data_IF_107618586326
#
_entry.id   IF_107618586326
#
_cell.length_a   1.000
_cell.length_b   1.000
_cell.length_c   1.000
_cell.angle_alpha   90.00
_cell.angle_beta   90.00
_cell.angle_gamma   90.00
#
_symmetry.space_group_name_H-M   'P 1'
#
loop_
_entity.id
_entity.type
_entity.pdbx_description
1 polymer ?
#
# COMPACT_ATOMS: atom_id res chain seq x y z
N UNK A 1 4.53 -10.66 -17.75
CA UNK A 1 3.21 -11.04 -17.09
C UNK A 1 3.70 -9.93 -15.91
N UNK A 2 2.54 -8.92 -16.16
CA UNK A 2 2.23 -7.75 -15.43
C UNK A 2 2.38 -8.34 -13.96
N UNK A 3 3.31 -7.93 -13.06
CA UNK A 3 2.94 -8.14 -11.41
C UNK A 3 2.46 -7.39 -11.39
N UNK A 4 1.08 -7.45 -10.47
CA UNK A 4 -0.54 -6.47 -9.95
C UNK A 4 0.60 -6.61 -8.53
N UNK A 5 0.81 -5.41 -8.53
CA UNK A 5 0.94 -5.34 -6.93
C UNK A 5 -0.34 -5.00 -5.67
N UNK A 6 -0.25 -5.28 -4.90
CA UNK A 6 -1.54 -5.29 -3.77
C UNK A 6 -0.70 -4.29 -2.27
N UNK A 7 -1.19 -3.52 -1.85
CA UNK A 7 -0.57 -2.65 -0.85
C UNK A 7 -1.81 -3.36 0.16
N UNK A 8 -1.34 -3.21 1.27
CA UNK A 8 -2.15 -2.99 3.01
C UNK A 8 -1.60 -1.90 3.81
N UNK A 9 -2.47 -0.85 3.36
CA UNK A 9 -2.06 0.39 4.34
C UNK A 9 -2.91 0.15 5.71
N UNK A 10 -1.78 0.76 6.50
CA UNK A 10 -2.25 0.16 8.21
C UNK A 10 -2.18 1.93 8.87
N UNK A 11 -3.54 2.50 8.94
CA UNK A 11 -3.48 3.41 9.90
C UNK A 11 -3.18 3.66 11.07
N UNK A 12 -2.38 4.12 11.79
CA UNK A 12 -2.59 3.84 13.71
C UNK A 12 -2.80 5.15 14.24
N UNK A 13 -2.66 6.36 13.28
CA UNK A 13 -3.45 7.40 14.05
C UNK A 13 -1.89 8.06 14.17
N UNK A 14 -1.23 7.54 14.33
CA UNK A 14 0.03 8.77 14.69
C UNK A 14 1.39 8.34 13.41
N UNK A 15 0.51 7.42 12.13
CA UNK A 15 1.46 7.15 10.87
C UNK A 15 0.85 6.17 10.14
N UNK A 16 1.05 6.03 9.15
CA UNK A 16 0.56 5.20 8.05
C UNK A 16 1.58 3.88 7.52
N UNK A 17 1.77 2.69 7.75
CA UNK A 17 2.79 1.77 7.40
C UNK A 17 2.22 0.95 6.07
N UNK A 18 2.83 0.95 5.18
CA UNK A 18 2.57 0.56 4.06
C UNK A 18 3.35 -0.83 3.57
N UNK A 19 2.42 -1.80 3.60
CA UNK A 19 2.71 -3.35 3.20
C UNK A 19 3.02 -3.73 1.79
N UNK A 20 3.76 -4.04 0.99
CA UNK A 20 3.62 -4.25 -0.02
C UNK A 20 3.36 -5.80 -0.31
N UNK A 21 2.56 -6.44 -1.34
CA UNK A 21 2.36 -8.00 -1.49
C UNK A 21 2.05 -8.26 -3.19
N UNK A 22 2.78 -9.32 -3.18
CA UNK A 22 3.21 -9.50 -4.95
C UNK A 22 1.66 -10.48 -5.65
N UNK A 23 0.70 -10.88 -4.12
CA UNK A 23 -0.51 -11.21 -4.58
C UNK A 23 -1.73 -11.02 -3.42
N UNK A 24 -2.82 -11.42 -4.13
CA UNK A 24 -4.18 -10.53 -3.20
C UNK A 24 -3.81 -11.58 -1.88
N UNK A 25 -3.13 -12.99 -2.26
CA UNK A 25 -3.58 -13.87 -1.10
C UNK A 25 -2.86 -13.67 0.09
N UNK A 26 -1.41 -12.75 -0.60
CA UNK A 26 -0.64 -12.65 0.85
C UNK A 26 -0.96 -10.87 1.19
N UNK A 27 -2.03 -10.21 0.40
CA UNK A 27 -2.56 -9.26 1.36
C UNK A 27 -3.29 -9.99 2.30
N UNK A 28 -4.75 -10.60 1.84
CA UNK A 28 -5.14 -11.27 2.72
C UNK A 28 -4.88 -11.52 4.11
N UNK A 29 -3.37 -12.64 3.69
CA UNK A 29 -2.41 -13.05 5.39
C UNK A 29 -1.96 -11.71 5.72
N UNK A 30 -1.77 -10.83 5.63
CA UNK A 30 -1.25 -9.84 6.01
C UNK A 30 -2.69 -9.16 6.81
N UNK A 31 -3.47 -8.60 6.44
CA UNK A 31 -4.70 -7.97 6.95
C UNK A 31 -4.98 -9.21 7.90
N UNK A 32 -5.13 -10.15 7.83
CA UNK A 32 -5.62 -11.49 8.60
C UNK A 32 -4.42 -11.15 10.53
N UNK A 33 -2.93 -11.04 10.06
CA UNK A 33 -2.13 -10.66 10.91
C UNK A 33 -2.25 -9.85 11.83
N UNK A 34 -2.65 -8.39 11.06
CA UNK A 34 -3.03 -6.93 11.51
C UNK A 34 -4.52 -7.77 12.17
N UNK A 35 -5.18 -8.19 11.79
CA UNK A 35 -6.37 -8.13 13.05
C UNK A 35 -6.25 -9.14 14.29
N UNK A 36 -5.64 -10.24 13.85
CA UNK A 36 -4.93 -10.67 14.80
C UNK A 36 -4.37 -10.32 15.80
N UNK A 37 -3.36 -9.47 15.67
CA UNK A 37 -2.90 -8.37 16.56
C UNK A 37 -3.28 -7.48 17.14
N UNK A 38 -4.47 -7.33 17.12
CA UNK A 38 -5.74 -6.46 17.44
C UNK A 38 -5.80 -5.38 17.10
N UNK A 39 -5.27 -4.80 15.54
CA UNK A 39 -5.37 -3.56 14.98
C UNK A 39 -7.06 -3.73 14.37
N UNK A 40 -7.91 -2.61 14.80
CA UNK A 40 -9.47 -2.48 14.34
C UNK A 40 -9.20 -2.22 12.68
N UNK A 41 -9.95 -3.40 12.20
CA UNK A 41 -10.56 -3.43 10.72
C UNK A 41 -10.45 -1.72 9.63
N UNK A 42 -11.20 -1.10 10.53
CA UNK A 42 -11.19 0.44 9.88
C UNK A 42 -10.15 1.02 9.59
N UNK A 43 -8.64 0.54 10.38
CA UNK A 43 -7.51 1.34 10.30
C UNK A 43 -6.47 0.56 9.22
N UNK A 44 -7.34 -0.73 8.51
CA UNK A 44 -6.42 -0.99 7.89
C UNK A 44 -7.54 -1.45 6.10
N UNK A 45 -6.77 -0.63 4.98
CA UNK A 45 -7.16 -0.49 3.88
C UNK A 45 -5.90 -1.27 2.94
N UNK A 46 -6.78 -1.89 1.80
CA UNK A 46 -6.36 -2.69 0.60
C UNK A 46 -6.79 -2.12 -0.12
N UNK A 47 -5.32 -2.01 -1.23
CA UNK A 47 -5.41 -1.03 -3.00
C UNK A 47 -4.40 -2.13 -3.49
N UNK A 48 -5.01 -1.84 -4.04
CA UNK A 48 -4.30 -2.52 -6.03
C UNK A 48 -3.57 -1.46 -6.91
N UNK A 49 -2.05 -1.62 -7.26
CA UNK A 49 -1.68 -1.08 -8.14
C UNK A 49 -2.19 -1.08 -9.42
N UNK A 50 -2.96 -0.34 -9.87
CA UNK A 50 -2.86 -0.24 -11.40
C UNK A 50 -1.87 0.51 -12.04
N UNK A 51 -1.59 -0.31 -13.05
CA UNK A 51 -0.12 0.10 -14.19
C UNK A 51 -0.96 0.98 -14.81
N UNK A 52 -0.20 2.43 -14.54
CA UNK A 52 -0.41 3.68 -15.19
C UNK A 52 0.29 3.70 -16.05
N UNK A 53 -0.17 3.64 -17.82
CA UNK A 53 0.45 3.66 -19.24
C UNK A 53 0.94 4.93 -18.93
N UNK A 54 1.87 5.42 -17.54
CA UNK A 54 2.00 7.10 -17.78
C UNK A 54 3.48 7.32 -17.82
N UNK A 55 3.90 7.65 -19.01
CA UNK A 55 5.42 8.07 -19.22
C UNK A 55 5.76 9.24 -18.70
N UNK A 56 6.76 9.12 -18.03
CA UNK A 56 7.21 10.73 -17.29
C UNK A 56 8.26 11.05 -17.94
N UNK A 57 8.22 12.22 -18.69
CA UNK A 57 9.42 12.82 -19.65
C UNK A 57 10.85 14.31 -18.82
N UNK A 58 9.80 14.53 -18.10
CA UNK A 58 10.41 15.51 -16.91
C UNK A 58 9.64 15.65 -15.46
N UNK A 59 10.65 16.04 -14.60
CA UNK A 59 10.06 16.33 -13.23
C UNK A 59 10.66 17.63 -12.67
N UNK A 60 10.30 18.38 -12.43
CA UNK A 60 11.44 19.21 -11.87
C UNK A 60 10.76 19.60 -10.17
N UNK A 61 12.10 19.20 -9.15
CA UNK A 61 11.98 19.60 -7.61
C UNK A 61 12.35 21.04 -7.55
N UNK A 62 12.26 21.35 -7.00
CA UNK A 62 12.46 22.99 -6.26
C UNK A 62 12.63 22.87 -4.62
N UNK A 63 13.42 23.41 -3.96
CA UNK A 63 13.42 23.35 -2.51
C UNK A 63 13.57 24.32 -1.84
N UNK A 64 12.99 24.47 -1.44
CA UNK A 64 13.06 26.38 -0.92
C UNK A 64 13.83 26.54 0.89
N UNK A 65 14.63 26.99 1.18
CA UNK A 65 15.22 26.90 2.46
C UNK A 65 14.45 27.64 3.34
#
# INVERSE_FOLDING_TARGET
MKETKYFVLHNRGYGLNAYECESKAEATRKIKRLIEDGEPTSTIILTQQVSLKTQIHHVTVEIDD
#
